data_IF_871223151246
#
_entry.id   IF_871223151246
#
_cell.length_a   1.000
_cell.length_b   1.000
_cell.length_c   1.000
_cell.angle_alpha   90.00
_cell.angle_beta   90.00
_cell.angle_gamma   90.00
#
_symmetry.space_group_name_H-M   'P 1'
#
loop_
_entity.id
_entity.type
_entity.pdbx_description
1 polymer ?
#
# COMPACT_ATOMS: atom_id res chain seq x y z
N UNK A 1 7.68 -22.28 13.15
CA UNK A 1 7.98 -22.32 11.92
C UNK A 1 8.49 -20.56 11.81
N UNK A 2 9.34 -20.82 11.34
CA UNK A 2 10.49 -20.33 11.07
C UNK A 2 10.19 -19.36 9.84
N UNK A 3 9.80 -18.20 9.68
CA UNK A 3 9.13 -17.57 8.76
C UNK A 3 10.69 -16.97 7.74
N UNK A 4 10.68 -17.44 6.31
CA UNK A 4 11.71 -17.07 5.74
C UNK A 4 11.57 -16.03 4.81
N UNK A 5 11.38 -14.65 5.13
CA UNK A 5 10.54 -13.41 5.04
C UNK A 5 11.87 -12.73 4.60
N UNK A 6 13.23 -12.16 4.75
CA UNK A 6 13.78 -11.39 4.61
C UNK A 6 15.18 -11.63 4.05
N UNK A 7 16.16 -12.98 3.93
CA UNK A 7 17.26 -12.87 3.93
C UNK A 7 18.15 -13.62 2.52
N UNK A 8 16.99 -14.35 2.05
CA UNK A 8 17.41 -15.67 0.87
C UNK A 8 17.56 -15.15 -0.15
N UNK A 9 16.55 -13.99 -0.64
CA UNK A 9 16.58 -13.99 -2.03
C UNK A 9 17.23 -12.22 -2.04
N UNK A 10 17.15 -11.92 -0.87
CA UNK A 10 17.52 -10.38 -1.18
C UNK A 10 19.41 -10.49 -1.69
N UNK A 11 19.28 -9.37 -2.74
CA UNK A 11 20.29 -9.25 -3.63
C UNK A 11 21.18 -7.95 -2.96
N UNK A 12 22.52 -8.00 -2.86
CA UNK A 12 23.21 -6.82 -2.05
C UNK A 12 22.77 -5.39 -2.49
N UNK A 13 22.09 -4.54 -1.65
CA UNK A 13 21.64 -3.31 -1.43
C UNK A 13 19.91 -3.00 -1.84
N UNK A 14 19.62 -3.92 -2.52
CA UNK A 14 18.05 -4.30 -1.97
C UNK A 14 17.46 -3.71 -0.98
N UNK A 15 16.15 -3.33 -0.89
CA UNK A 15 15.72 -2.86 0.73
C UNK A 15 14.08 -3.84 0.01
N UNK A 16 13.64 -5.41 1.09
CA UNK A 16 12.92 -6.16 0.94
C UNK A 16 11.55 -4.79 1.55
N UNK A 17 10.58 -5.13 0.44
CA UNK A 17 9.22 -4.31 0.82
C UNK A 17 8.43 -5.06 1.06
N UNK A 18 8.32 -6.28 1.02
CA UNK A 18 6.89 -7.46 1.74
C UNK A 18 6.52 -8.29 1.07
N UNK A 19 5.35 -8.65 1.01
CA UNK A 19 4.65 -9.41 -0.14
C UNK A 19 3.30 -8.83 -0.71
N UNK A 20 3.28 -9.07 -1.99
CA UNK A 20 2.02 -8.79 -2.73
C UNK A 20 1.16 -10.19 -2.87
N UNK A 21 -0.15 -9.69 -2.36
CA UNK A 21 -0.69 -11.25 -2.41
C UNK A 21 -1.24 -11.61 -3.69
N UNK A 22 -1.39 -12.36 -3.71
CA UNK A 22 -2.38 -12.74 -5.21
C UNK A 22 -3.46 -12.93 -4.84
N UNK A 23 -4.32 -13.81 -5.70
CA UNK A 23 -5.49 -14.16 -5.81
C UNK A 23 -6.35 -14.87 -4.30
N UNK A 24 -7.58 -14.54 -3.97
CA UNK A 24 -8.05 -15.11 -2.66
C UNK A 24 -7.15 -15.24 -1.05
N UNK A 25 -5.98 -14.04 -1.06
CA UNK A 25 -5.38 -13.94 0.04
C UNK A 25 -3.66 -15.23 -0.06
N UNK A 26 -3.89 -15.78 -1.18
CA UNK A 26 -2.29 -15.99 -1.13
C UNK A 26 -1.24 -16.02 -1.32
N UNK A 27 -0.42 -16.16 -0.97
CA UNK A 27 1.36 -15.29 -1.17
C UNK A 27 1.12 -15.45 -2.82
N UNK A 28 1.87 -14.37 -3.81
CA UNK A 28 2.24 -14.31 -5.38
C UNK A 28 4.14 -14.06 -5.28
N UNK A 29 3.86 -12.64 -4.98
CA UNK A 29 5.39 -12.69 -4.71
C UNK A 29 5.84 -11.74 -3.72
N UNK A 30 7.45 -11.64 -3.39
CA UNK A 30 8.04 -10.51 -2.87
C UNK A 30 8.59 -9.57 -3.47
N UNK A 31 8.61 -8.88 -3.01
CA UNK A 31 8.68 -6.95 -3.59
C UNK A 31 10.56 -6.42 -3.28
N UNK A 32 10.95 -6.23 -3.62
CA UNK A 32 12.72 -5.73 -3.72
C UNK A 32 13.02 -4.53 -4.57
N UNK A 33 13.45 -3.56 -3.70
CA UNK A 33 13.38 -2.03 -4.26
C UNK A 33 14.68 -1.70 -4.34
N UNK A 34 15.97 -1.79 -5.66
CA UNK A 34 16.92 -1.95 -5.91
C UNK A 34 17.53 -0.33 -5.69
N UNK A 35 18.57 -0.38 -5.15
CA UNK A 35 19.43 1.33 -5.40
C UNK A 35 19.32 1.81 -5.83
N UNK A 36 19.13 3.09 -5.62
CA UNK A 36 19.45 4.50 -6.48
C UNK A 36 18.04 4.72 -7.56
N UNK A 37 18.09 5.73 -7.87
CA UNK A 37 16.71 6.24 -8.78
C UNK A 37 17.45 7.44 -9.70
N UNK A 38 16.24 7.59 -10.55
CA UNK A 38 16.26 8.66 -11.52
C UNK A 38 15.47 9.49 -11.41
N UNK A 39 16.32 11.07 -11.48
CA UNK A 39 15.04 12.19 -10.53
C UNK A 39 14.76 12.67 -11.70
N UNK A 40 14.51 12.94 -13.50
CA UNK A 40 13.87 13.38 -14.15
C UNK A 40 13.60 12.71 -15.53
N UNK A 41 12.73 11.91 -15.76
CA UNK A 41 13.00 11.21 -16.63
C UNK A 41 11.20 11.29 -17.56
N UNK A 42 11.52 11.53 -18.89
CA UNK A 42 10.20 11.27 -19.44
C UNK A 42 9.59 9.68 -19.16
N UNK A 43 8.38 9.32 -19.31
CA UNK A 43 8.36 8.17 -18.84
C UNK A 43 8.77 6.81 -19.97
N UNK A 44 8.63 6.78 -20.85
CA UNK A 44 9.61 6.20 -21.99
C UNK A 44 10.92 5.67 -21.69
N UNK A 45 11.72 6.77 -21.05
CA UNK A 45 13.02 6.89 -20.70
C UNK A 45 13.11 6.25 -19.48
N UNK A 46 12.16 6.53 -18.24
CA UNK A 46 11.66 5.93 -17.25
C UNK A 46 11.93 3.91 -16.81
N UNK A 47 10.95 3.66 -18.00
CA UNK A 47 11.37 2.16 -18.58
C UNK A 47 12.01 1.80 -18.92
N UNK A 48 12.96 2.36 -19.97
CA UNK A 48 14.09 2.29 -20.39
C UNK A 48 15.27 2.32 -19.37
N UNK A 49 15.27 3.53 -18.28
CA UNK A 49 16.29 3.16 -17.43
C UNK A 49 15.92 1.92 -16.90
N UNK A 50 15.20 1.63 -16.20
CA UNK A 50 14.82 0.26 -15.24
C UNK A 50 15.39 -0.55 -16.24
N UNK A 51 14.74 -0.89 -17.24
CA UNK A 51 15.38 -2.00 -18.07
C UNK A 51 16.78 -2.25 -18.06
N UNK A 52 17.71 -1.20 -18.58
CA UNK A 52 18.68 -1.16 -18.36
C UNK A 52 19.43 -1.81 -17.50
N UNK A 53 18.58 -1.99 -16.19
CA UNK A 53 19.54 -2.27 -15.02
C UNK A 53 18.87 -3.90 -14.87
N UNK A 54 18.14 -4.60 -15.35
CA UNK A 54 17.46 -5.61 -15.94
C UNK A 54 16.44 -6.09 -14.63
N UNK A 55 15.48 -4.75 -14.62
CA UNK A 55 14.35 -4.42 -13.20
C UNK A 55 13.49 -3.86 -14.30
N UNK A 56 12.43 -3.69 -13.76
CA UNK A 56 11.13 -3.15 -13.99
C UNK A 56 10.57 -1.81 -13.16
N UNK A 57 10.18 -0.57 -13.36
CA UNK A 57 9.49 0.28 -12.99
C UNK A 57 8.62 -0.46 -11.78
N UNK A 58 8.18 0.20 -10.63
CA UNK A 58 6.88 -0.34 -10.02
C UNK A 58 5.69 -0.14 -10.15
N UNK A 59 4.56 -1.27 -10.45
CA UNK A 59 2.92 -0.90 -10.84
C UNK A 59 2.60 -0.13 -9.49
N UNK A 60 1.53 0.47 -10.05
CA UNK A 60 0.40 1.22 -8.83
C UNK A 60 0.63 0.78 -6.97
N UNK A 61 0.21 -0.34 -7.70
CA UNK A 61 -0.08 -1.35 -6.19
C UNK A 61 1.67 -1.25 -5.76
N UNK A 62 2.73 -1.91 -6.39
CA UNK A 62 3.94 -1.55 -5.80
C UNK A 62 4.47 -0.50 -5.32
N UNK A 63 4.28 0.71 -5.29
CA UNK A 63 4.48 1.70 -5.01
C UNK A 63 3.59 2.13 -3.96
N UNK A 64 2.33 1.95 -4.23
CA UNK A 64 1.67 1.76 -2.20
C UNK A 64 2.39 1.03 -1.69
N UNK A 65 2.95 -0.26 -1.44
CA UNK A 65 3.79 -0.92 -0.99
C UNK A 65 5.11 -0.51 -0.45
N UNK A 66 5.37 0.03 -1.61
CA UNK A 66 6.77 0.79 -1.18
C UNK A 66 6.58 2.08 -0.36
N UNK A 67 5.90 2.54 -0.67
CA UNK A 67 5.16 3.63 0.55
C UNK A 67 4.97 3.33 2.13
N UNK A 68 3.96 2.03 1.95
CA UNK A 68 3.17 1.58 3.58
C UNK A 68 4.66 0.98 4.17
N UNK A 69 5.57 0.75 3.54
CA UNK A 69 7.16 -0.21 4.07
C UNK A 69 8.26 0.33 4.18
N UNK A 70 8.59 1.19 3.07
CA UNK A 70 9.44 1.73 2.48
C UNK A 70 9.82 3.19 2.51
N UNK A 71 8.50 3.98 3.09
CA UNK A 71 8.54 5.38 3.50
C UNK A 71 10.14 6.08 3.45
N UNK A 72 10.22 5.87 4.43
CA UNK A 72 11.93 6.64 4.75
C UNK A 72 13.13 6.41 3.62
N UNK A 73 12.59 5.48 2.51
CA UNK A 73 13.51 5.81 1.42
C UNK A 73 13.25 6.02 0.62
N UNK A 74 12.41 7.09 0.67
CA UNK A 74 11.76 8.19 -0.56
C UNK A 74 11.74 9.85 -0.09
N UNK A 75 12.02 10.67 -0.84
CA UNK A 75 11.67 12.12 -0.70
C UNK A 75 10.27 12.25 -0.92
N UNK A 76 9.65 13.22 -0.78
CA UNK A 76 8.53 13.67 -0.50
C UNK A 76 8.04 13.97 -2.41
N UNK A 77 7.72 13.29 -2.97
CA UNK A 77 7.64 13.31 -4.40
C UNK A 77 6.92 12.24 -5.30
N UNK A 78 6.90 12.68 -6.58
CA UNK A 78 6.13 11.80 -6.85
C UNK A 78 7.05 10.69 -7.93
N UNK A 79 6.63 9.51 -8.04
CA UNK A 79 7.23 8.57 -9.28
C UNK A 79 6.25 7.68 -10.20
N UNK A 80 6.96 7.31 -10.98
CA UNK A 80 6.58 7.21 -11.69
C UNK A 80 6.40 5.29 -12.17
N UNK A 81 4.89 4.78 -12.00
CA UNK A 81 4.16 3.57 -11.92
C UNK A 81 4.83 3.10 -13.39
N UNK A 82 4.71 2.03 -13.88
CA UNK A 82 5.08 1.12 -15.58
C UNK A 82 3.73 1.38 -16.07
N UNK A 83 2.58 1.41 -15.81
CA UNK A 83 1.44 1.61 -15.97
C UNK A 83 0.50 2.81 -16.67
N UNK A 84 0.31 2.62 -18.20
CA UNK A 84 -0.44 3.85 -18.86
C UNK A 84 -1.63 3.52 -18.30
N UNK A 85 -2.03 4.74 -18.49
CA UNK A 85 -3.58 4.93 -18.50
C UNK A 85 -4.39 4.30 -19.73
N UNK A 86 -5.43 3.84 -19.24
CA UNK A 86 -6.29 2.60 -20.51
C UNK A 86 -7.50 3.51 -21.27
N UNK A 87 -7.33 4.52 -20.28
CA UNK A 87 -8.59 5.88 -20.94
C UNK A 87 -7.51 6.91 -22.48
N UNK A 88 -7.19 7.04 -21.42
CA UNK A 88 -5.28 8.31 -21.93
C UNK A 88 -4.52 7.72 -22.82
N UNK A 89 -4.11 7.37 -23.83
CA UNK A 89 -2.84 6.92 -23.80
C UNK A 89 -1.67 7.54 -23.71
N UNK A 90 -1.82 8.81 -24.32
CA UNK A 90 -0.43 9.95 -23.96
C UNK A 90 -0.33 9.89 -22.20
N UNK A 91 -1.15 9.26 -21.11
CA UNK A 91 -1.10 9.29 -19.51
C UNK A 91 -0.28 7.73 -19.30
N UNK A 92 0.70 7.98 -18.26
CA UNK A 92 0.92 7.49 -17.24
C UNK A 92 0.67 7.96 -16.26
N UNK A 93 0.47 6.47 -15.06
CA UNK A 93 0.61 6.73 -13.41
C UNK A 93 1.48 6.99 -13.00
N UNK A 94 1.38 7.61 -11.80
CA UNK A 94 2.53 8.06 -10.68
C UNK A 94 1.81 7.86 -9.71
N UNK A 95 2.63 8.14 -8.43
CA UNK A 95 2.51 7.77 -6.81
C UNK A 95 3.02 8.77 -5.63
N UNK A 96 2.88 9.63 -5.35
CA UNK A 96 3.18 10.52 -4.88
C UNK A 96 3.39 10.24 -3.13
N UNK A 97 4.93 10.30 -2.80
CA UNK A 97 5.25 10.01 -1.41
C UNK A 97 4.96 10.67 -0.29
N UNK A 98 4.72 11.75 -0.35
CA UNK A 98 4.19 13.07 0.31
C UNK A 98 3.01 12.16 1.40
N UNK A 99 1.24 11.80 0.47
CA UNK A 99 0.67 11.86 0.56
C UNK A 99 -0.14 10.46 0.24
N UNK A 100 0.37 9.88 -1.00
CA UNK A 100 0.13 8.58 -1.11
C UNK A 100 -1.00 8.62 -2.35
N UNK A 101 -1.19 9.78 -2.92
CA UNK A 101 -1.64 10.01 -4.03
C UNK A 101 -1.68 9.42 -5.30
N UNK A 102 -2.38 8.71 -6.01
CA UNK A 102 -1.84 8.03 -7.60
C UNK A 102 -2.59 9.17 -8.36
N UNK A 103 -1.88 9.32 -9.36
CA UNK A 103 -2.46 10.45 -10.68
C UNK A 103 -2.20 9.91 -11.74
N UNK A 104 -2.65 10.49 -12.83
CA UNK A 104 -1.78 10.47 -13.99
C UNK A 104 -1.81 11.61 -14.92
N UNK A 105 -0.16 11.57 -15.25
CA UNK A 105 0.38 12.82 -15.89
C UNK A 105 0.77 12.13 -17.20
N UNK A 106 1.17 13.45 -18.21
CA UNK A 106 1.58 13.02 -19.42
C UNK A 106 2.60 12.38 -19.77
N UNK A 107 3.00 11.71 -20.22
CA UNK A 107 4.01 10.48 -20.73
C UNK A 107 5.55 11.38 -20.96
N UNK A 108 5.06 12.86 -21.30
CA UNK A 108 6.39 13.40 -21.78
C UNK A 108 6.65 14.32 -20.61
N UNK A 109 6.20 14.22 -19.52
CA UNK A 109 6.83 15.01 -18.32
C UNK A 109 7.99 14.20 -17.78
N UNK A 110 8.28 15.55 -17.16
CA UNK A 110 9.58 14.91 -16.58
C UNK A 110 9.46 14.17 -15.16
N UNK A 111 9.76 12.64 -14.42
CA UNK A 111 9.45 12.17 -13.25
C UNK A 111 10.33 11.55 -12.74
N UNK A 112 10.37 11.15 -11.51
CA UNK A 112 11.30 10.25 -10.71
C UNK A 112 10.91 8.38 -11.07
N UNK A 113 11.92 7.65 -11.03
CA UNK A 113 11.74 6.68 -10.97
C UNK A 113 12.48 5.70 -10.26
N UNK A 114 12.26 4.47 -10.06
CA UNK A 114 12.98 3.64 -9.15
C UNK A 114 12.84 2.07 -9.70
N UNK A 115 13.98 1.10 -9.48
CA UNK A 115 13.00 -0.28 -9.69
C UNK A 115 13.02 -1.18 -8.75
N UNK A 116 12.01 -1.84 -9.07
CA UNK A 116 12.16 -3.19 -8.91
C UNK A 116 12.06 -4.41 -9.51
N UNK A 117 12.42 -5.10 -8.28
CA UNK A 117 12.51 -7.06 -8.86
C UNK A 117 11.72 -7.53 -7.92
N UNK A 118 10.90 -8.70 -8.38
CA UNK A 118 9.88 -9.28 -7.91
C UNK A 118 10.81 -10.87 -8.24
N UNK A 119 10.41 -11.36 -6.76
CA UNK A 119 10.79 -12.61 -6.75
C UNK A 119 9.11 -13.75 -6.09
N UNK A 120 9.00 -14.68 -7.18
CA UNK A 120 7.79 -15.01 -7.15
C UNK A 120 7.96 -16.29 -6.05
N UNK A 121 6.83 -16.50 -5.40
CA UNK A 121 6.77 -17.17 -4.06
C UNK A 121 6.22 -18.53 -4.98
N UNK A 122 6.14 -20.17 -4.61
CA UNK A 122 5.66 -21.14 -5.14
C UNK A 122 4.30 -20.72 -4.80
N UNK A 123 3.36 -21.42 -5.46
CA UNK A 123 1.72 -20.97 -5.16
C UNK A 123 1.28 -21.50 -4.10
N UNK A 124 1.44 -21.58 -2.93
CA UNK A 124 0.81 -22.04 -1.83
C UNK A 124 -0.31 -21.62 -2.13
N UNK A 125 -1.61 -22.38 -1.83
CA UNK A 125 -2.90 -22.25 -2.09
C UNK A 125 -3.34 -21.28 -0.28
N UNK A 126 -2.76 -20.96 0.27
CA UNK A 126 -3.09 -20.05 1.53
C UNK A 126 -2.24 -19.27 1.81
N UNK A 127 -2.94 -18.67 2.86
CA UNK A 127 -2.51 -16.86 3.05
C UNK A 127 -1.29 -17.30 4.41
N UNK A 128 -0.42 -16.60 4.51
CA UNK A 128 1.05 -16.53 5.23
C UNK A 128 0.63 -16.93 6.59
N UNK A 129 -0.96 -16.37 7.31
CA UNK A 129 -1.15 -16.25 8.53
C UNK A 129 -2.73 -17.30 8.49
N UNK A 130 -3.24 -17.59 9.38
CA UNK A 130 -5.02 -18.58 9.43
C UNK A 130 -5.64 -17.56 9.60
N UNK A 131 -6.65 -17.28 8.26
CA UNK A 131 -7.82 -16.24 7.66
C UNK A 131 -9.09 -17.18 8.60
N UNK A 132 -9.92 -16.12 8.82
CA UNK A 132 -11.16 -16.29 9.47
C UNK A 132 -12.18 -16.42 7.93
N UNK A 133 -13.44 -17.37 8.11
CA UNK A 133 -14.36 -17.04 6.92
C UNK A 133 -14.58 -15.61 6.53
N UNK A 134 -14.54 -15.05 5.15
CA UNK A 134 -14.49 -13.74 5.10
C UNK A 134 -13.37 -12.63 4.97
N UNK A 135 -12.40 -13.25 5.98
CA UNK A 135 -11.38 -12.29 6.15
C UNK A 135 -10.18 -12.06 4.41
N UNK A 136 -9.92 -11.14 4.81
CA UNK A 136 -8.87 -10.80 3.76
C UNK A 136 -7.57 -10.46 4.17
N UNK A 137 -6.35 -11.24 3.25
CA UNK A 137 -5.01 -11.25 3.63
C UNK A 137 -4.71 -9.49 3.49
N UNK A 138 -4.01 -8.92 3.78
CA UNK A 138 -3.94 -7.10 2.97
C UNK A 138 -2.06 -7.37 2.88
N UNK A 139 -1.40 -8.22 3.66
CA UNK A 139 -0.05 -7.89 3.05
C UNK A 139 0.78 -8.21 4.95
N UNK A 140 2.13 -7.62 4.55
CA UNK A 140 3.00 -7.86 5.70
C UNK A 140 3.29 -6.57 5.92
N UNK A 141 3.72 -5.96 7.02
CA UNK A 141 3.77 -4.96 7.57
C UNK A 141 5.54 -5.05 8.02
N UNK A 142 5.85 -4.38 7.57
CA UNK A 142 7.59 -3.92 8.48
C UNK A 142 8.34 -3.10 9.56
N UNK A 143 8.93 -4.12 10.53
CA UNK A 143 9.49 -3.09 11.43
C UNK A 143 10.25 -1.80 10.76
N UNK A 144 10.83 -0.52 11.94
CA UNK A 144 11.81 0.20 11.93
C UNK A 144 12.92 -0.70 11.15
N UNK A 145 13.26 -1.84 11.73
CA UNK A 145 14.65 -2.28 11.17
C UNK A 145 14.36 -3.06 10.22
N UNK A 146 13.32 -3.27 9.20
CA UNK A 146 12.83 -3.61 8.05
C UNK A 146 11.98 -4.68 7.97
N UNK A 147 12.27 -5.60 9.62
CA UNK A 147 12.07 -6.79 9.63
C UNK A 147 10.66 -7.10 9.91
N UNK A 148 9.69 -8.18 9.44
CA UNK A 148 8.32 -8.56 9.23
C UNK A 148 8.11 -8.21 11.09
N UNK A 149 7.26 -7.27 10.98
CA UNK A 149 6.60 -6.56 12.18
C UNK A 149 5.31 -7.74 12.68
N UNK A 150 4.36 -7.62 11.31
CA UNK A 150 2.80 -8.22 11.63
C UNK A 150 1.96 -8.32 10.60
N UNK A 151 1.56 -8.90 9.89
CA UNK A 151 0.60 -9.68 9.27
C UNK A 151 -0.72 -8.66 8.90
N UNK A 152 -1.26 -7.76 8.43
CA UNK A 152 -2.55 -7.27 8.29
C UNK A 152 -3.61 -8.20 7.46
N UNK A 153 -4.75 -8.60 8.29
CA UNK A 153 -6.03 -8.80 8.02
C UNK A 153 -6.89 -7.60 8.06
N UNK A 154 -7.93 -7.89 7.18
CA UNK A 154 -9.06 -7.03 6.87
C UNK A 154 -10.05 -7.93 7.01
N UNK A 155 -11.49 -7.47 7.85
CA UNK A 155 -12.48 -7.83 8.38
C UNK A 155 -13.30 -8.01 7.01
N UNK A 156 -14.49 -9.17 6.93
CA UNK A 156 -15.34 -9.41 5.92
C UNK A 156 -15.89 -8.64 6.14
N UNK A 157 -16.75 -7.70 4.38
CA UNK A 157 -17.24 -6.98 4.08
C UNK A 157 -18.36 -6.74 4.47
N UNK A 158 -19.18 -7.17 4.74
CA UNK A 158 -20.18 -6.96 6.29
C UNK A 158 -19.76 -6.12 7.05
N UNK A 159 -18.43 -6.08 7.41
CA UNK A 159 -17.67 -5.09 8.49
C UNK A 159 -17.37 -3.47 8.05
N UNK A 160 -18.09 -3.30 7.07
CA UNK A 160 -18.44 -1.81 6.70
C UNK A 160 -19.31 -1.09 7.17
N UNK A 161 -18.70 0.14 8.06
CA UNK A 161 -19.69 1.36 8.99
C UNK A 161 -19.43 2.28 7.66
N UNK A 162 -20.59 2.98 7.50
CA UNK A 162 -21.26 3.79 6.26
C UNK A 162 -21.83 5.28 7.63
N UNK A 163 -21.18 6.26 6.85
CA UNK A 163 -21.82 7.71 7.24
C UNK A 163 -21.50 7.59 8.99
N UNK A 164 -20.72 8.13 9.66
CA UNK A 164 -20.26 8.13 10.78
C UNK A 164 -19.46 8.58 11.10
N UNK A 165 -19.44 9.68 12.30
CA UNK A 165 -18.17 10.14 12.90
C UNK A 165 -17.09 9.09 13.31
N UNK A 166 -15.63 9.79 13.43
CA UNK A 166 -14.85 8.94 13.76
C UNK A 166 -15.00 8.20 15.30
N UNK A 167 -15.37 8.98 16.25
CA UNK A 167 -15.57 8.42 17.16
C UNK A 167 -16.41 7.11 17.34
N UNK A 168 -17.77 6.70 16.52
CA UNK A 168 -18.45 6.20 16.32
C UNK A 168 -17.88 5.16 15.46
N UNK A 169 -17.05 5.42 14.28
CA UNK A 169 -16.22 4.54 13.95
C UNK A 169 -15.39 3.11 14.84
N UNK A 170 -14.65 4.49 15.50
CA UNK A 170 -13.73 3.93 16.41
C UNK A 170 -14.11 2.88 17.46
N UNK A 171 -15.53 3.25 18.06
CA UNK A 171 -16.21 2.55 19.43
C UNK A 171 -16.30 1.42 18.82
N UNK A 172 -17.50 1.29 17.20
CA UNK A 172 -17.39 0.26 16.89
C UNK A 172 -16.73 -0.92 16.52
N UNK A 173 -15.81 -0.08 16.33
CA UNK A 173 -14.04 -1.27 16.05
C UNK A 173 -14.15 -2.17 17.10
N UNK A 174 -13.79 -1.30 18.07
CA UNK A 174 -13.62 -1.78 19.47
C UNK A 174 -14.42 -2.54 19.94
N UNK A 175 -15.68 -2.40 19.47
CA UNK A 175 -17.02 -3.58 20.08
C UNK A 175 -16.92 -4.73 19.56
N UNK A 176 -16.00 -4.76 18.13
CA UNK A 176 -15.96 -6.09 17.90
C UNK A 176 -14.76 -7.15 17.59
N UNK A 177 -13.77 -5.81 19.05
CA UNK A 177 -12.39 -6.43 19.56
C UNK A 177 -11.34 -5.99 18.51
N UNK A 178 -11.81 -5.42 17.33
CA UNK A 178 -10.51 -4.51 16.49
C UNK A 178 -10.46 -3.27 16.67
N UNK A 179 -9.82 -3.02 15.33
CA UNK A 179 -9.59 -1.20 15.60
C UNK A 179 -9.88 -0.71 14.07
N UNK A 180 -9.76 0.44 13.79
CA UNK A 180 -9.44 0.94 12.75
C UNK A 180 -8.30 0.69 12.11
N UNK A 181 -7.84 0.66 11.09
CA UNK A 181 -6.50 0.90 10.42
C UNK A 181 -5.69 2.17 10.32
N UNK A 182 -4.51 1.80 10.67
CA UNK A 182 -3.62 3.01 10.65
C UNK A 182 -3.70 4.11 9.84
N UNK A 183 -2.55 4.99 9.18
CA UNK A 183 -2.28 5.56 7.86
C UNK A 183 -1.58 4.62 7.69
N UNK A 184 0.05 3.68 7.37
CA UNK A 184 0.45 2.95 6.99
C UNK A 184 -0.20 1.44 6.31
N UNK A 185 -1.09 1.03 7.32
CA UNK A 185 -2.34 -0.06 7.35
C UNK A 185 -2.67 0.22 6.25
N UNK A 186 -3.67 1.47 5.83
CA UNK A 186 -4.51 2.15 5.01
C UNK A 186 -3.80 2.18 4.07
N UNK A 187 -2.58 2.54 3.33
CA UNK A 187 -1.37 2.88 2.50
C UNK A 187 -0.84 0.84 1.82
N UNK A 188 -1.08 0.06 2.55
CA UNK A 188 -0.92 -1.23 2.42
C UNK A 188 -2.56 -1.94 2.21
N UNK A 189 -3.86 -1.33 2.02
CA UNK A 189 -4.47 -1.76 2.30
C UNK A 189 -4.97 -1.25 1.02
N UNK A 190 -4.77 -0.16 0.68
CA UNK A 190 -4.93 0.64 -1.02
C UNK A 190 -4.17 -0.27 -1.76
N UNK A 191 -2.94 -0.76 -1.56
CA UNK A 191 -2.39 -1.58 -2.57
C UNK A 191 -2.23 -2.87 -3.28
N UNK A 192 -3.11 -3.25 -2.18
CA UNK A 192 -3.34 -5.16 -1.74
C UNK A 192 -4.85 -5.37 -2.02
N UNK A 193 -5.80 -4.62 -1.42
CA UNK A 193 -7.39 -4.83 -1.05
C UNK A 193 -8.55 -3.26 -1.63
N UNK A 194 -7.53 -2.75 -2.52
CA UNK A 194 -8.10 -1.34 -3.11
C UNK A 194 -9.65 -1.61 -3.74
N UNK A 195 -10.30 -2.76 -4.19
CA UNK A 195 -11.68 -3.05 -4.93
C UNK A 195 -12.56 -3.41 -3.49
N UNK A 196 -11.96 -3.96 -2.50
CA UNK A 196 -12.80 -4.38 -1.14
C UNK A 196 -13.20 -3.21 -0.28
N UNK A 197 -12.88 -2.10 -1.05
CA UNK A 197 -13.23 -1.04 -0.54
C UNK A 197 -13.96 -0.05 -1.14
N UNK A 198 -15.19 0.61 -0.87
CA UNK A 198 -16.05 1.76 -1.14
C UNK A 198 -15.21 2.88 -2.33
N UNK A 199 -15.03 3.42 -3.19
CA UNK A 199 -14.33 4.68 -3.95
C UNK A 199 -14.78 6.00 -2.90
N UNK A 200 -13.98 5.76 -1.79
CA UNK A 200 -14.51 6.80 -0.88
C UNK A 200 -13.63 7.02 0.16
N UNK A 201 -13.62 8.10 0.99
CA UNK A 201 -12.72 8.06 2.31
C UNK A 201 -13.29 7.60 3.36
N UNK A 202 -12.20 6.77 4.01
CA UNK A 202 -12.43 6.03 5.51
C UNK A 202 -11.02 6.21 6.08
N UNK A 203 -11.84 6.72 7.62
CA UNK A 203 -11.12 6.78 8.49
C UNK A 203 -10.16 6.01 8.78
N UNK A 204 -8.79 6.68 9.56
CA UNK A 204 -8.05 5.97 9.85
C UNK A 204 -8.05 6.09 11.56
N UNK A 205 -7.15 5.16 12.66
CA UNK A 205 -7.29 5.31 14.02
C UNK A 205 -6.35 6.39 14.59
N UNK A 206 -5.50 7.16 13.57
CA UNK A 206 -4.38 8.31 13.79
C UNK A 206 -5.41 9.05 13.51
N UNK A 207 -5.11 10.30 14.95
CA UNK A 207 -5.61 11.43 14.97
C UNK A 207 -5.03 12.71 13.89
N UNK A 208 -5.59 13.51 14.08
CA UNK A 208 -4.93 14.57 13.06
C UNK A 208 -4.22 15.51 14.04
N UNK A 209 -3.03 16.21 13.25
CA UNK A 209 -1.93 17.23 13.85
C UNK A 209 -2.88 18.55 14.32
N UNK A 210 -3.90 18.33 14.07
CA UNK A 210 -5.07 19.59 14.86
C UNK A 210 -5.83 18.79 15.77
N UNK A 211 -5.86 19.21 16.80
CA UNK A 211 -7.12 19.38 17.63
C UNK A 211 -8.95 19.02 17.14
N UNK A 212 -8.93 17.84 17.25
CA UNK A 212 -10.67 17.70 16.45
C UNK A 212 -10.31 17.26 14.76
N UNK A 213 -9.29 17.19 14.55
CA UNK A 213 -9.03 16.64 13.15
C UNK A 213 -8.29 14.64 13.23
N UNK A 214 -8.67 14.30 11.98
CA UNK A 214 -8.48 12.96 12.04
C UNK A 214 -7.85 12.51 10.75
N UNK A 215 -7.14 12.20 10.29
CA UNK A 215 -6.56 11.43 9.14
C UNK A 215 -7.28 10.11 8.36
N UNK A 216 -7.90 10.07 7.18
CA UNK A 216 -8.24 9.67 6.82
C UNK A 216 -7.57 9.10 5.41
N UNK A 217 -8.10 8.12 4.20
CA UNK A 217 -7.84 8.01 3.12
C UNK A 217 -8.97 7.29 2.19
N UNK A 218 -8.79 8.20 1.37
CA UNK A 218 -9.57 7.82 0.04
C UNK A 218 -9.08 7.22 -0.69
N UNK A 219 -10.35 5.79 -1.06
CA UNK A 219 -10.06 4.50 -1.77
C UNK A 219 -10.01 4.48 -2.92
N UNK A 220 -10.54 5.98 -3.69
CA UNK A 220 -10.59 5.76 -5.20
C UNK A 220 -9.19 6.66 -5.67
N UNK A 221 -8.69 7.39 -5.47
CA UNK A 221 -6.82 8.25 -5.19
C UNK A 221 -6.42 7.75 -4.99
N UNK A 222 -6.27 7.47 -3.46
CA UNK A 222 -5.09 6.90 -3.11
C UNK A 222 -4.76 7.94 -1.87
N UNK A 223 -4.86 9.53 -2.18
CA UNK A 223 -4.84 10.23 -1.05
C UNK A 223 -5.03 9.89 0.15
N UNK A 224 -4.15 10.34 1.26
CA UNK A 224 -4.22 10.43 2.62
C UNK A 224 -4.17 12.03 3.00
N UNK A 225 -5.31 12.40 3.61
CA UNK A 225 -5.52 13.55 4.08
C UNK A 225 -6.16 13.92 5.65
N UNK A 226 -6.09 15.10 6.25
CA UNK A 226 -6.98 15.27 7.31
C UNK A 226 -8.07 15.79 7.04
N UNK A 227 -9.46 15.12 8.21
CA UNK A 227 -10.56 15.85 8.09
C UNK A 227 -11.30 16.13 9.64
N UNK A 228 -12.36 16.87 9.73
CA UNK A 228 -13.05 17.49 11.10
C UNK A 228 -13.72 16.28 11.56
N UNK A 229 -13.31 15.65 12.91
CA UNK A 229 -14.15 14.44 13.43
C UNK A 229 -15.08 14.70 13.47
N UNK A 230 -16.30 15.48 13.68
CA UNK A 230 -17.72 16.06 13.66
C UNK A 230 -18.03 15.66 11.83
N UNK A 231 -17.27 15.34 10.77
CA UNK A 231 -17.72 14.96 9.42
C UNK A 231 -17.63 13.36 9.71
N UNK A 232 -19.23 12.34 8.87
CA UNK A 232 -19.06 11.28 8.62
C UNK A 232 -18.93 11.01 7.63
N UNK A 233 -18.00 9.46 7.71
CA UNK A 233 -17.17 8.84 6.98
C UNK A 233 -17.43 7.26 6.45
N UNK A 234 -16.42 6.77 5.98
CA UNK A 234 -16.49 5.24 6.06
C UNK A 234 -15.38 4.34 6.97
N UNK A 235 -15.46 3.46 7.30
CA UNK A 235 -14.72 2.75 8.39
C UNK A 235 -14.94 0.93 7.86
N UNK A 236 -13.88 0.48 7.67
CA UNK A 236 -12.90 -0.80 8.36
C UNK A 236 -12.61 -1.55 9.23
N UNK A 237 -12.51 -2.61 9.45
CA UNK A 237 -11.55 -2.91 10.82
C UNK A 237 -10.69 -3.84 10.12
N UNK A 238 -9.47 -4.03 10.87
CA UNK A 238 -8.30 -5.31 10.60
C UNK A 238 -7.92 -5.38 11.94
N UNK A 239 -7.48 -6.52 11.81
CA UNK A 239 -6.93 -7.54 12.80
C UNK A 239 -4.60 -7.66 12.28
N UNK A 240 -4.53 -7.74 13.43
CA UNK A 240 -3.11 -7.64 13.57
C UNK A 240 -2.49 -9.36 13.68
N UNK A 241 -1.54 -9.62 12.84
CA UNK A 241 -1.30 -10.86 13.22
C UNK A 241 0.59 -10.91 13.54
N UNK A 242 0.90 -10.96 14.61
CA UNK A 242 2.49 -10.52 14.75
C UNK A 242 3.05 -11.55 14.07
N UNK A 243 4.55 -11.58 13.72
CA UNK A 243 5.26 -12.62 12.84
C UNK A 243 6.23 -13.17 13.70
#
# INVERSE_FOLDING_TARGET
MHARYKDQDAVAGELYAGIMPGQDGGASYQLFLLPGEASALPWQDALAWAAERDACLPTRSELALLHANLRHAFPDAWYWSSEADAILPRMAWSHDFDNGTQYNFRKTYSGRACAVRRVNLAPVAAAPVPLQPGERYAGLILGTDGAPDYHLVLQPDECELENHSWQAASNWAASLGHSLPDRREQTLLYATLKDAFRPNWHWSSEPGDIEGETWCKDFDTGVAYQNAREFDGYARCVRRVFA
#
